data_IF_936497922788
#
_entry.id   IF_936497922788
#
_cell.length_a   1.000
_cell.length_b   1.000
_cell.length_c   1.000
_cell.angle_alpha   90.00
_cell.angle_beta   90.00
_cell.angle_gamma   90.00
#
_symmetry.space_group_name_H-M   'P 1'
#
loop_
_entity.id
_entity.type
_entity.pdbx_description
1 polymer ?
#
# COMPACT_ATOMS: atom_id res chain seq x y z
N UNK A 1 2.47 -4.67 8.82
CA UNK A 1 2.07 -3.91 7.64
C UNK A 1 2.79 -3.02 6.86
N UNK A 2 3.26 -2.60 5.99
CA UNK A 2 3.73 -1.63 5.24
C UNK A 2 3.57 -0.90 4.42
N UNK A 3 4.07 0.33 4.18
CA UNK A 3 3.23 1.43 3.20
C UNK A 3 4.53 2.04 2.84
N UNK A 4 5.19 1.70 1.23
CA UNK A 4 5.56 2.70 0.89
C UNK A 4 5.27 3.91 -0.38
N UNK A 5 5.74 4.74 -0.03
CA UNK A 5 5.30 6.15 -0.38
C UNK A 5 6.25 6.85 -1.50
N UNK A 6 5.77 6.90 -2.92
CA UNK A 6 6.63 6.93 -4.27
C UNK A 6 5.85 9.11 -3.95
N UNK A 7 7.48 9.44 -4.14
CA UNK A 7 7.29 10.46 -3.98
C UNK A 7 7.58 11.49 -5.44
N UNK A 8 7.17 12.68 -5.62
CA UNK A 8 7.30 13.61 -6.91
C UNK A 8 8.76 13.80 -7.23
N UNK A 9 9.40 13.72 -8.53
CA UNK A 9 10.44 14.21 -8.66
C UNK A 9 11.51 15.31 -8.10
N UNK A 10 10.85 15.75 -7.57
CA UNK A 10 11.58 16.82 -6.32
C UNK A 10 11.42 16.45 -4.89
N UNK A 11 10.97 15.42 -4.83
CA UNK A 11 10.98 14.75 -3.32
C UNK A 11 10.46 15.54 -2.27
N UNK A 12 9.11 16.28 -2.93
CA UNK A 12 8.33 17.32 -2.12
C UNK A 12 6.73 16.53 -2.09
N UNK A 13 6.22 16.23 -2.83
CA UNK A 13 5.52 15.82 -2.89
C UNK A 13 4.76 14.41 -2.78
N UNK A 14 4.10 13.60 -2.24
CA UNK A 14 3.58 12.23 -2.23
C UNK A 14 2.81 11.95 -3.69
N UNK A 15 3.26 11.19 -4.56
CA UNK A 15 1.97 11.24 -5.74
C UNK A 15 1.04 9.95 -5.19
N UNK A 16 2.07 8.49 -5.30
CA UNK A 16 1.03 7.63 -4.74
C UNK A 16 1.53 6.33 -3.37
N UNK A 17 0.70 5.74 -2.90
CA UNK A 17 0.96 5.04 -2.02
C UNK A 17 0.92 3.45 -2.17
N UNK A 18 1.66 2.60 -1.97
CA UNK A 18 1.78 1.04 -1.79
C UNK A 18 1.45 0.78 -0.30
N UNK A 19 0.28 0.03 -0.16
CA UNK A 19 0.01 -0.55 0.79
C UNK A 19 0.31 -2.09 0.73
N UNK A 20 1.13 -2.37 1.61
CA UNK A 20 1.86 -3.80 1.40
C UNK A 20 1.67 -5.04 2.59
N UNK A 21 1.24 -5.68 2.06
CA UNK A 21 0.32 -7.22 3.23
C UNK A 21 1.87 -7.64 3.76
N UNK A 22 2.65 -7.51 5.46
CA UNK A 22 3.43 -8.25 5.81
C UNK A 22 3.75 -10.04 4.91
N UNK A 23 2.80 -10.57 4.20
CA UNK A 23 3.09 -11.82 3.58
C UNK A 23 3.75 -11.52 2.00
N UNK A 24 3.97 -10.34 1.73
CA UNK A 24 4.50 -10.35 0.39
C UNK A 24 5.72 -9.39 0.74
N UNK A 25 6.04 -9.20 1.87
CA UNK A 25 7.68 -8.51 2.25
C UNK A 25 8.70 -9.56 2.09
N UNK A 26 8.63 -10.58 2.67
CA UNK A 26 9.40 -11.43 2.26
C UNK A 26 10.42 -11.87 0.71
N UNK A 27 9.58 -10.87 -0.44
CA UNK A 27 10.42 -10.89 -1.80
C UNK A 27 11.67 -9.79 -1.32
N UNK A 28 12.80 -10.29 -1.81
CA UNK A 28 14.18 -9.55 -1.49
C UNK A 28 14.27 -8.62 -2.08
N UNK A 29 13.45 -8.30 -3.00
CA UNK A 29 13.70 -6.86 -4.08
C UNK A 29 12.24 -6.02 -4.44
N UNK A 30 11.85 -5.78 -3.50
CA UNK A 30 10.48 -4.68 -3.99
C UNK A 30 11.48 -3.52 -4.76
N UNK A 31 11.72 -3.08 -5.78
CA UNK A 31 12.00 -2.30 -6.67
C UNK A 31 11.29 -1.26 -7.18
N UNK A 32 11.44 -0.55 -6.06
CA UNK A 32 10.30 0.89 -5.94
C UNK A 32 11.04 2.12 -7.41
N UNK A 33 10.66 1.18 -8.38
CA UNK A 33 11.23 2.20 -9.54
C UNK A 33 10.14 2.28 -10.30
N UNK A 34 10.45 2.89 -11.63
CA UNK A 34 9.51 3.23 -12.80
C UNK A 34 9.05 2.31 -13.19
N UNK A 35 9.54 0.82 -13.18
CA UNK A 35 8.89 -0.82 -13.77
C UNK A 35 8.59 -1.49 -12.51
N UNK A 36 7.53 -0.61 -11.29
CA UNK A 36 7.48 -1.80 -10.82
C UNK A 36 6.91 -2.92 -11.37
N UNK A 37 6.84 -4.14 -11.05
CA UNK A 37 6.27 -5.03 -11.98
C UNK A 37 4.93 -5.62 -11.58
N UNK A 38 3.90 -5.93 -12.45
CA UNK A 38 2.56 -6.38 -12.72
C UNK A 38 1.91 -6.22 -11.22
N UNK A 39 2.64 -7.44 -10.19
CA UNK A 39 2.18 -7.79 -8.27
C UNK A 39 2.07 -6.20 -7.77
N UNK A 40 3.08 -5.33 -8.00
CA UNK A 40 2.76 -3.86 -6.91
C UNK A 40 1.49 -2.91 -7.61
N UNK A 41 1.35 -2.83 -8.65
CA UNK A 41 0.11 -1.77 -9.41
C UNK A 41 -0.96 -2.22 -8.31
N UNK A 42 -0.86 -3.46 -7.88
CA UNK A 42 -2.37 -4.14 -7.45
C UNK A 42 -2.51 -3.67 -6.06
N UNK A 43 -1.51 -2.86 -5.09
CA UNK A 43 -1.31 -2.33 -4.16
C UNK A 43 -1.22 -1.04 -4.29
N UNK A 44 -1.07 -0.37 -5.57
CA UNK A 44 -1.21 1.04 -5.19
C UNK A 44 -2.08 1.85 -5.25
N UNK A 45 -2.29 2.44 -4.06
CA UNK A 45 -3.56 3.71 -4.10
C UNK A 45 -3.40 5.19 -4.46
N UNK A 46 -4.01 6.19 -4.42
CA UNK A 46 -3.58 7.29 -4.68
C UNK A 46 -3.61 8.26 -3.19
N UNK A 47 -4.60 7.35 -2.40
CA UNK A 47 -4.53 8.28 -1.12
C UNK A 47 -4.40 6.60 -0.21
N UNK A 48 -4.26 7.15 1.28
CA UNK A 48 -4.52 6.46 2.32
C UNK A 48 -5.50 5.62 3.09
N UNK A 49 -6.71 6.47 2.10
CA UNK A 49 -7.92 6.55 2.68
C UNK A 49 -8.80 4.77 2.61
N UNK A 50 -8.04 4.27 1.92
CA UNK A 50 -7.79 2.52 1.91
C UNK A 50 -7.51 1.89 3.11
N UNK A 51 -6.31 2.83 4.05
CA UNK A 51 -5.62 2.08 4.75
C UNK A 51 -6.91 2.83 6.14
N UNK A 52 -7.33 3.59 5.96
CA UNK A 52 -7.95 3.92 7.08
C UNK A 52 -9.09 3.71 7.39
N UNK A 53 -10.27 2.68 6.35
CA UNK A 53 -11.05 2.29 6.14
C UNK A 53 -10.48 0.55 6.65
N UNK A 54 -9.60 -0.21 6.13
CA UNK A 54 -9.01 -1.27 6.94
C UNK A 54 -9.34 -1.61 8.38
N UNK A 55 -8.29 0.06 9.03
CA UNK A 55 -8.42 0.67 10.20
C UNK A 55 -9.24 0.40 10.74
N UNK A 56 -10.77 0.63 10.55
CA UNK A 56 -11.44 1.29 11.16
C UNK A 56 -12.40 -0.04 11.85
N UNK A 57 -12.77 0.01 12.99
CA UNK A 57 -13.82 -0.97 14.13
C UNK A 57 -14.76 -1.10 13.10
N UNK A 58 -14.79 -2.54 12.66
CA UNK A 58 -16.37 -3.16 12.14
C UNK A 58 -16.61 -4.18 13.24
N UNK A 59 -18.04 -3.73 13.39
CA UNK A 59 -19.10 -4.66 14.19
C UNK A 59 -18.81 -6.60 14.15
N UNK A 60 -18.02 -7.42 14.63
CA UNK A 60 -18.40 -8.46 14.06
C UNK A 60 -19.34 -8.94 14.08
N UNK A 61 -20.13 -9.03 13.12
CA UNK A 61 -21.72 -9.57 13.28
C UNK A 61 -20.99 -10.64 13.85
N UNK A 62 -21.64 -10.96 14.87
CA UNK A 62 -22.58 -13.11 15.61
C UNK A 62 -22.68 -13.88 14.57
N UNK A 63 -22.08 -14.54 14.01
CA UNK A 63 -22.53 -15.61 13.25
C UNK A 63 -23.72 -16.20 13.97
N UNK A 64 -24.99 -16.53 13.42
CA UNK A 64 -25.77 -16.76 14.40
C UNK A 64 -26.31 -18.56 14.00
#
# INVERSE_FOLDING_TARGET
MTIAVQMDRSNREAQDYYILPASDMSAPRLRLGEYNGIALDAFRFDTLDPLFDMAGRVKLLEVA
#
